data_IF_920147253285
#
_entry.id   IF_920147253285
#
_cell.length_a   1.000
_cell.length_b   1.000
_cell.length_c   1.000
_cell.angle_alpha   90.00
_cell.angle_beta   90.00
_cell.angle_gamma   90.00
#
_symmetry.space_group_name_H-M   'P 1'
#
loop_
_entity.id
_entity.type
_entity.pdbx_description
1 polymer ?
#
# COMPACT_ATOMS: atom_id res chain seq x y z
N UNK A 1 -0.28 24.26 0.28
CA UNK A 1 -0.71 23.18 1.14
C UNK A 1 0.93 22.18 0.81
N UNK A 2 0.68 21.82 2.04
CA UNK A 2 2.32 20.74 1.68
C UNK A 2 1.92 19.46 1.20
N UNK A 3 0.69 19.22 1.69
CA UNK A 3 -0.32 18.04 0.89
C UNK A 3 -0.61 17.36 -0.35
N UNK A 4 -0.39 18.84 -1.07
CA UNK A 4 -0.69 18.45 -2.65
C UNK A 4 0.77 18.77 -3.21
N UNK A 5 1.55 19.33 -2.98
CA UNK A 5 3.00 19.17 -3.00
C UNK A 5 3.13 17.92 -3.35
N UNK A 6 3.32 17.22 -2.09
CA UNK A 6 3.28 15.68 -1.99
C UNK A 6 3.00 14.64 -3.01
N UNK A 7 1.75 14.90 -3.02
CA UNK A 7 0.92 14.46 -3.80
C UNK A 7 1.00 14.19 -5.53
N UNK A 8 1.67 15.74 -5.63
CA UNK A 8 2.14 16.08 -6.99
C UNK A 8 3.43 15.25 -7.62
N UNK A 9 4.30 15.05 -6.29
CA UNK A 9 5.45 14.26 -7.00
C UNK A 9 5.12 13.17 -6.68
N UNK A 10 4.46 12.44 -5.63
CA UNK A 10 3.70 10.75 -5.90
C UNK A 10 2.84 10.76 -7.82
N UNK A 11 2.10 11.53 -7.88
CA UNK A 11 1.72 11.53 -9.10
C UNK A 11 2.79 11.58 -10.41
N UNK A 12 3.96 12.28 -10.33
CA UNK A 12 5.22 12.60 -11.12
C UNK A 12 5.63 10.90 -11.30
N UNK A 13 6.04 10.75 -9.89
CA UNK A 13 7.04 9.22 -10.00
C UNK A 13 5.66 7.90 -10.25
N UNK A 14 4.51 7.93 -10.33
CA UNK A 14 4.02 7.18 -11.12
C UNK A 14 3.71 6.79 -12.25
N UNK A 15 3.76 8.77 -13.08
CA UNK A 15 3.36 8.51 -14.50
C UNK A 15 4.92 7.99 -15.32
N UNK A 16 5.62 8.29 -14.47
CA UNK A 16 7.33 7.74 -15.28
C UNK A 16 7.59 6.18 -15.54
N UNK A 17 6.76 5.80 -14.81
CA UNK A 17 6.52 4.13 -14.86
C UNK A 17 5.47 3.49 -15.63
N UNK A 18 6.60 3.91 -17.08
CA UNK A 18 6.11 3.14 -18.22
C UNK A 18 6.53 2.10 -18.71
N UNK A 19 5.50 1.39 -19.92
CA UNK A 19 6.10 -0.07 -20.35
C UNK A 19 7.87 -0.20 -21.03
N UNK A 20 8.15 0.85 -21.44
CA UNK A 20 9.33 0.62 -21.38
C UNK A 20 10.39 0.72 -20.02
N UNK A 21 10.05 1.38 -19.10
CA UNK A 21 10.83 1.34 -17.95
C UNK A 21 10.47 -0.35 -16.87
N UNK A 22 9.25 -1.00 -17.30
CA UNK A 22 9.23 -1.82 -16.63
C UNK A 22 9.99 -2.82 -17.08
N UNK A 23 9.87 -3.00 -18.72
CA UNK A 23 10.65 -4.15 -19.46
C UNK A 23 11.97 -3.88 -18.83
N UNK A 24 12.99 -2.51 -18.72
CA UNK A 24 14.32 -2.41 -18.51
C UNK A 24 14.53 -2.63 -16.90
N UNK A 25 13.39 -2.17 -16.01
CA UNK A 25 13.86 -2.73 -14.51
C UNK A 25 13.38 -4.61 -14.57
N UNK A 26 12.68 -5.34 -15.51
CA UNK A 26 12.90 -6.80 -15.31
C UNK A 26 13.80 -7.24 -15.75
N UNK A 27 14.45 -6.63 -17.34
CA UNK A 27 15.88 -7.18 -17.49
C UNK A 27 16.92 -6.97 -16.26
N UNK A 28 16.75 -5.88 -16.11
CA UNK A 28 17.74 -5.17 -15.19
C UNK A 28 17.87 -6.67 -13.51
N UNK A 29 17.00 -6.97 -13.18
CA UNK A 29 17.02 -8.18 -12.35
C UNK A 29 16.79 -9.44 -12.80
N UNK A 30 16.48 -9.84 -13.71
CA UNK A 30 16.58 -11.17 -14.58
C UNK A 30 18.46 -10.86 -14.46
N UNK A 31 19.07 -10.34 -15.14
CA UNK A 31 20.45 -10.24 -15.43
C UNK A 31 21.36 -10.29 -14.11
N UNK A 32 21.01 -9.10 -13.73
CA UNK A 32 21.86 -8.85 -12.16
C UNK A 32 21.79 -9.86 -10.84
N UNK A 33 20.38 -10.23 -10.68
CA UNK A 33 19.79 -11.28 -9.72
C UNK A 33 19.98 -10.27 -8.67
N UNK A 34 20.41 -8.80 -8.48
CA UNK A 34 20.10 -8.18 -7.73
C UNK A 34 19.12 -8.03 -6.84
N UNK A 35 19.41 -7.93 -5.48
CA UNK A 35 17.67 -7.56 -4.42
C UNK A 35 17.77 -6.26 -4.16
N UNK A 36 17.05 -5.60 -4.39
CA UNK A 36 17.29 -4.19 -3.48
C UNK A 36 17.31 -4.18 -2.31
N UNK A 37 18.05 -2.95 -1.49
CA UNK A 37 17.99 -2.97 0.15
C UNK A 37 16.77 -2.40 -0.08
N UNK A 38 15.82 -3.03 0.98
CA UNK A 38 15.03 -1.79 1.03
C UNK A 38 14.82 -1.12 2.69
N UNK A 39 15.84 -0.79 2.86
CA UNK A 39 16.73 0.18 3.90
C UNK A 39 15.89 1.39 3.74
N UNK A 40 15.07 1.43 4.90
CA UNK A 40 14.54 3.19 4.38
C UNK A 40 13.61 3.42 3.21
N UNK A 41 12.33 2.38 3.08
CA UNK A 41 11.98 2.36 1.91
C UNK A 41 10.64 1.90 2.80
N UNK A 42 9.70 2.59 2.32
CA UNK A 42 8.04 2.63 2.60
C UNK A 42 7.52 1.82 1.66
N UNK A 43 6.96 0.62 1.78
CA UNK A 43 6.34 -0.02 0.75
C UNK A 43 4.76 -0.01 0.74
N UNK A 44 3.75 0.93 -0.06
CA UNK A 44 2.94 0.63 -0.17
C UNK A 44 2.52 -0.06 -0.92
N UNK A 45 0.89 -0.72 -0.80
CA UNK A 45 0.20 -1.43 -2.11
C UNK A 45 -1.14 -0.90 -1.43
N UNK A 46 -1.96 -1.43 -2.61
CA UNK A 46 -3.34 -1.12 -2.37
C UNK A 46 -3.94 -2.08 -2.91
N UNK A 47 -4.93 -2.85 -2.31
CA UNK A 47 -5.99 -3.99 -2.37
C UNK A 47 -7.36 -3.54 -2.74
N UNK A 48 -7.85 -1.77 -2.77
CA UNK A 48 -8.87 -1.24 -2.73
C UNK A 48 -9.61 -1.77 -4.48
N UNK A 49 -8.90 -2.13 -5.28
CA UNK A 49 -9.86 -2.68 -6.09
C UNK A 49 -9.77 -3.94 -6.42
N UNK A 50 -9.68 -4.72 -5.65
CA UNK A 50 -9.45 -6.59 -5.18
C UNK A 50 -10.92 -6.46 -4.85
N UNK A 51 -11.71 -7.57 -5.79
CA UNK A 51 -13.09 -7.52 -5.59
C UNK A 51 -13.44 -8.95 -4.43
N UNK A 52 -12.98 -8.56 -3.22
CA UNK A 52 -12.54 -9.90 -2.06
C UNK A 52 -14.25 -9.61 -1.63
N UNK A 53 -15.02 -8.59 -1.20
CA UNK A 53 -15.78 -8.26 -0.87
C UNK A 53 -17.00 -8.99 -1.73
N UNK A 54 -16.52 -9.39 -2.72
CA UNK A 54 -17.73 -10.39 -3.58
C UNK A 54 -18.06 -11.60 -3.39
N UNK A 55 -16.87 -12.08 -3.14
CA UNK A 55 -16.30 -13.88 -2.79
C UNK A 55 -17.50 -14.01 -1.01
N UNK A 56 -18.10 -15.36 -1.70
CA UNK A 56 -18.95 -15.72 -1.41
C UNK A 56 -18.64 -17.39 -1.10
N UNK A 57 -18.48 -17.83 0.05
CA UNK A 57 -18.34 -19.45 -0.07
C UNK A 57 -19.87 -19.58 0.50
N UNK A 58 -20.93 -19.59 0.25
CA UNK A 58 -22.20 -19.76 0.60
C UNK A 58 -22.83 -19.41 1.75
N UNK A 59 -21.82 -18.42 2.75
CA UNK A 59 -22.77 -17.67 3.62
C UNK A 59 -22.65 -16.18 4.08
N UNK A 60 -22.75 -16.03 2.25
CA UNK A 60 -22.77 -14.45 2.21
C UNK A 60 -21.84 -13.49 1.93
N UNK A 61 -21.74 -12.27 1.64
CA UNK A 61 -20.26 -11.85 1.31
C UNK A 61 -19.30 -11.51 2.78
N UNK A 62 -18.31 -11.30 2.82
CA UNK A 62 -17.17 -11.06 3.83
C UNK A 62 -17.42 -10.23 4.78
N UNK A 63 -17.42 -9.76 5.79
CA UNK A 63 -17.29 -8.69 6.30
C UNK A 63 -16.14 -7.45 6.31
N UNK A 64 -15.04 -8.27 6.02
CA UNK A 64 -13.64 -7.74 6.15
C UNK A 64 -13.36 -8.34 5.59
N UNK A 65 -11.94 -8.58 4.75
CA UNK A 65 -10.87 -8.92 4.16
C UNK A 65 -9.60 -8.16 4.18
N UNK A 66 -8.64 -8.89 4.16
CA UNK A 66 -7.36 -8.76 4.52
C UNK A 66 -6.43 -9.50 4.33
N UNK A 67 -5.09 -9.19 4.80
CA UNK A 67 -3.77 -9.91 5.01
C UNK A 67 -3.68 -10.33 6.67
N UNK A 68 -3.92 -11.52 6.20
CA UNK A 68 -3.59 -12.35 7.59
C UNK A 68 -2.34 -11.74 8.55
N UNK A 69 -1.23 -11.69 7.94
CA UNK A 69 -0.12 -11.02 9.03
C UNK A 69 0.55 -9.65 7.75
N UNK A 70 1.32 -8.74 8.43
CA UNK A 70 2.17 -7.89 7.71
C UNK A 70 3.20 -8.81 7.51
N UNK A 71 3.55 -8.96 5.83
CA UNK A 71 5.05 -9.95 6.26
C UNK A 71 6.14 -9.58 6.48
N UNK A 72 6.26 -7.80 6.66
CA UNK A 72 7.13 -6.93 6.87
C UNK A 72 7.24 -5.78 7.63
N UNK A 73 8.40 -5.32 8.46
CA UNK A 73 7.93 -3.81 8.93
C UNK A 73 8.09 -3.06 7.38
N UNK A 74 7.45 -1.35 8.08
CA UNK A 74 7.50 -0.61 6.65
C UNK A 74 6.48 -1.01 5.53
N UNK A 75 5.60 -1.85 5.80
CA UNK A 75 5.05 -1.74 4.92
C UNK A 75 3.52 -1.43 5.03
N UNK A 76 3.02 -0.74 4.00
CA UNK A 76 1.19 -0.11 4.49
C UNK A 76 0.47 -0.84 3.77
N UNK A 77 -0.60 -1.52 3.64
CA UNK A 77 -1.88 -1.93 2.88
C UNK A 77 -2.97 -1.16 2.73
N UNK A 78 -3.59 -0.51 1.92
CA UNK A 78 -5.04 -0.18 1.66
C UNK A 78 -5.72 -1.26 1.05
N UNK A 79 -6.92 -1.35 1.89
CA UNK A 79 -7.95 -2.00 2.04
C UNK A 79 -9.57 -1.41 1.69
N UNK A 80 -10.55 -1.78 1.22
CA UNK A 80 -11.84 -1.35 0.89
C UNK A 80 -12.57 -1.76 2.41
N UNK A 81 -13.05 -0.55 2.98
CA UNK A 81 -14.04 -0.70 3.85
C UNK A 81 -14.87 -1.00 3.94
N UNK A 82 -15.71 -2.17 4.10
CA UNK A 82 -16.84 -3.21 3.91
C UNK A 82 -17.33 -2.51 2.70
N UNK A 83 -19.16 -2.79 2.68
CA UNK A 83 -19.67 -3.12 1.15
C UNK A 83 -19.53 -1.59 0.69
N UNK A 84 -19.48 -0.59 1.68
CA UNK A 84 -19.59 0.53 1.13
C UNK A 84 -18.87 1.46 0.05
N UNK A 85 -17.74 0.92 0.41
CA UNK A 85 -16.21 1.48 -0.27
C UNK A 85 -16.08 2.81 0.18
N UNK A 86 -16.61 3.78 0.86
CA UNK A 86 -16.41 4.80 1.23
C UNK A 86 -15.31 5.28 1.67
N UNK A 87 -14.88 4.41 2.33
CA UNK A 87 -13.38 5.03 3.19
C UNK A 87 -12.41 3.21 2.98
N UNK A 88 -10.97 3.77 3.40
CA UNK A 88 -10.33 2.88 3.37
C UNK A 88 -9.77 2.27 4.80
N UNK A 89 -9.65 1.59 4.77
CA UNK A 89 -8.53 0.32 5.96
C UNK A 89 -7.33 1.08 5.60
N UNK A 90 -6.42 1.38 6.72
CA UNK A 90 -4.62 1.32 6.24
C UNK A 90 -4.37 0.56 7.47
N UNK A 91 -3.63 -1.16 6.78
CA UNK A 91 -2.71 -1.86 8.00
C UNK A 91 -1.39 -1.18 7.41
N UNK A 92 -0.71 -1.00 8.70
CA UNK A 92 0.57 -0.05 9.04
C UNK A 92 1.40 -0.87 10.14
N UNK A 93 2.28 -1.38 10.11
CA UNK A 93 3.51 -2.02 11.12
C UNK A 93 4.45 -0.74 11.22
N UNK A 94 4.47 -0.25 12.28
CA UNK A 94 5.77 1.05 12.99
C UNK A 94 6.08 0.31 13.78
N UNK A 95 7.49 1.02 14.25
CA UNK A 95 8.08 0.88 15.51
C UNK A 95 6.42 1.28 16.73
N UNK A 96 6.74 1.06 18.12
CA UNK A 96 5.53 1.58 18.87
C UNK A 96 5.59 3.00 19.42
N UNK A 97 7.12 3.70 19.19
CA UNK A 97 7.32 5.49 19.47
C UNK A 97 6.78 5.70 18.20
N UNK A 98 6.86 5.05 16.83
CA UNK A 98 6.59 5.62 15.60
C UNK A 98 5.08 5.65 15.80
N UNK A 99 4.55 4.57 16.19
CA UNK A 99 3.33 4.54 16.14
C UNK A 99 2.21 5.61 16.65
N UNK A 100 2.79 5.73 17.54
CA UNK A 100 2.00 6.92 18.72
C UNK A 100 1.98 8.22 18.46
N UNK A 101 3.34 8.68 17.39
CA UNK A 101 3.75 9.94 16.73
C UNK A 101 2.43 10.02 15.72
N UNK A 102 2.45 8.56 14.76
CA UNK A 102 1.28 8.62 13.69
C UNK A 102 -0.18 9.03 14.15
N UNK A 103 -0.78 8.28 15.16
CA UNK A 103 -1.99 8.35 15.85
C UNK A 103 -2.13 9.59 16.10
N UNK A 104 -1.01 10.36 16.83
CA UNK A 104 -1.05 12.09 17.34
C UNK A 104 -1.65 12.76 15.63
N UNK A 105 -0.95 12.61 14.71
CA UNK A 105 -0.71 13.04 13.46
C UNK A 105 -2.10 12.35 12.37
N UNK A 106 -2.97 11.19 12.65
CA UNK A 106 -3.71 11.14 12.47
C UNK A 106 -4.92 11.48 12.92
N UNK A 107 -5.00 12.22 14.04
CA UNK A 107 -6.07 12.55 14.35
C UNK A 107 -6.42 13.92 14.31
N UNK A 108 -5.28 15.09 13.62
CA UNK A 108 -5.20 16.45 13.48
C UNK A 108 -5.92 16.67 12.14
N UNK A 109 -6.01 15.80 11.08
CA UNK A 109 -6.27 15.75 9.82
C UNK A 109 -7.63 15.35 9.65
#
# INVERSE_FOLDING_TARGET
NPLSFSAGLIREAIDMVTDSYMRSAIDYFEVTRARPSLTATLLITTWTKLSFHTTDFGWGEPLCSGLVTLPKKEVIVFLSHGQERKSVNVLLGLPSSAMEIFEALMMQV
#
